data_IF_075556542514
#
_entry.id   IF_075556542514
#
_cell.length_a   1.000
_cell.length_b   1.000
_cell.length_c   1.000
_cell.angle_alpha   90.00
_cell.angle_beta   90.00
_cell.angle_gamma   90.00
#
_symmetry.space_group_name_H-M   'P 1'
#
loop_
_entity.id
_entity.type
_entity.pdbx_description
1 polymer ?
#
# COMPACT_ATOMS: atom_id res chain seq x y z
N UNK A 1 14.20 -38.72 -12.51
CA UNK A 1 14.86 -37.93 -11.63
C UNK A 1 13.62 -37.41 -10.93
N UNK A 2 14.01 -37.55 -9.54
CA UNK A 2 12.59 -37.54 -8.34
C UNK A 2 12.90 -35.97 -8.05
N UNK A 3 11.63 -35.51 -8.79
CA UNK A 3 11.36 -33.64 -7.85
C UNK A 3 10.86 -33.93 -6.27
N UNK A 4 12.22 -33.82 -5.63
CA UNK A 4 11.56 -33.38 -4.16
C UNK A 4 10.90 -32.67 -3.86
N UNK A 5 9.55 -32.79 -3.23
CA UNK A 5 8.06 -31.99 -2.71
C UNK A 5 8.80 -30.99 -1.55
N UNK A 6 10.40 -31.88 -1.13
CA UNK A 6 10.26 -31.03 0.51
C UNK A 6 10.71 -29.34 0.12
N UNK A 7 10.82 -29.18 -1.36
CA UNK A 7 11.45 -27.27 -1.06
C UNK A 7 10.59 -26.39 -1.28
N UNK A 8 9.05 -26.73 -1.57
CA UNK A 8 7.92 -26.06 -1.86
C UNK A 8 6.89 -25.55 -0.58
N UNK A 9 7.85 -25.69 0.80
CA UNK A 9 7.59 -25.56 2.15
C UNK A 9 7.93 -24.54 2.52
N UNK A 10 8.84 -23.71 2.01
CA UNK A 10 9.55 -22.32 2.67
C UNK A 10 9.30 -21.39 2.15
N UNK A 11 7.74 -20.79 1.77
CA UNK A 11 7.76 -19.87 1.50
C UNK A 11 6.01 -19.61 2.01
N UNK A 12 5.30 -20.79 3.24
CA UNK A 12 3.84 -20.16 3.97
C UNK A 12 4.45 -19.42 4.74
N UNK A 13 4.58 -18.00 4.46
CA UNK A 13 4.82 -16.67 5.39
C UNK A 13 2.56 -16.62 5.71
N UNK A 14 2.47 -16.66 7.21
CA UNK A 14 1.26 -16.31 7.72
C UNK A 14 0.80 -15.20 6.94
N UNK A 15 -0.26 -15.78 5.78
CA UNK A 15 -0.91 -14.94 5.76
C UNK A 15 -1.86 -14.34 6.46
N UNK A 16 -2.44 -13.36 7.28
CA UNK A 16 -3.66 -13.28 7.88
C UNK A 16 -4.62 -12.71 6.64
N UNK A 17 -5.55 -13.35 7.24
CA UNK A 17 -7.16 -13.04 6.01
C UNK A 17 -7.32 -11.74 6.44
N UNK A 18 -7.64 -11.03 5.46
CA UNK A 18 -8.15 -9.74 5.28
C UNK A 18 -10.13 -10.05 5.29
N UNK A 19 -10.95 -9.07 6.35
CA UNK A 19 -12.19 -9.74 5.85
C UNK A 19 -12.55 -8.33 5.97
N UNK A 20 -13.39 -7.88 4.44
CA UNK A 20 -14.47 -6.74 4.00
C UNK A 20 -15.62 -7.20 3.63
N UNK A 21 -16.41 -6.28 3.91
CA UNK A 21 -18.46 -6.54 3.77
C UNK A 21 -18.37 -7.97 3.87
N UNK A 22 -18.18 -8.72 4.22
CA UNK A 22 -18.48 -10.44 4.84
C UNK A 22 -17.82 -11.14 3.73
N UNK A 23 -16.78 -10.66 3.11
CA UNK A 23 -15.75 -11.29 2.33
C UNK A 23 -14.49 -11.87 3.20
N UNK A 24 -14.10 -12.86 3.47
CA UNK A 24 -12.74 -13.09 3.80
C UNK A 24 -12.03 -14.05 2.92
N UNK A 25 -11.01 -13.27 2.72
CA UNK A 25 -9.66 -13.89 1.79
C UNK A 25 -8.50 -14.22 2.32
N UNK A 26 -7.73 -15.43 2.28
CA UNK A 26 -6.97 -15.61 3.14
C UNK A 26 -5.72 -15.05 2.65
N UNK A 27 -6.10 -14.61 1.09
CA UNK A 27 -4.99 -13.85 0.64
C UNK A 27 -5.00 -12.67 0.28
N UNK A 28 -5.90 -11.83 1.10
CA UNK A 28 -6.16 -10.66 1.02
C UNK A 28 -5.20 -10.06 2.76
N UNK A 29 -3.95 -8.73 2.18
CA UNK A 29 -4.01 -8.48 3.04
C UNK A 29 -4.39 -7.74 4.48
N UNK A 30 -4.40 -8.27 5.55
CA UNK A 30 -4.51 -7.66 6.58
C UNK A 30 -4.21 -6.49 7.20
N UNK A 31 -4.58 -5.31 6.84
CA UNK A 31 -4.00 -4.57 7.33
C UNK A 31 -4.25 -3.60 8.79
N UNK A 32 -4.90 -4.33 9.37
CA UNK A 32 -4.73 -4.15 10.68
C UNK A 32 -3.91 -4.85 11.49
N UNK A 33 -3.28 -5.76 11.28
CA UNK A 33 -2.27 -6.55 12.05
C UNK A 33 -1.30 -5.26 12.03
N UNK A 34 -0.94 -4.68 11.15
CA UNK A 34 0.34 -3.70 10.89
C UNK A 34 1.97 -4.39 10.83
N UNK A 35 1.79 -5.90 10.90
CA UNK A 35 2.74 -7.21 10.67
C UNK A 35 3.88 -6.98 9.51
N UNK A 36 3.46 -6.01 8.57
CA UNK A 36 3.80 -5.14 7.12
C UNK A 36 4.79 -4.04 7.17
N UNK A 37 4.74 -3.30 8.61
CA UNK A 37 5.10 -2.49 8.31
C UNK A 37 6.50 -1.77 7.95
N UNK A 38 7.55 -2.84 8.30
CA UNK A 38 9.17 -2.87 8.28
C UNK A 38 9.60 -4.23 7.26
N UNK A 39 9.45 -4.67 6.22
CA UNK A 39 9.36 -5.61 5.62
C UNK A 39 10.54 -5.53 4.77
N UNK A 40 11.11 -4.22 4.19
CA UNK A 40 12.14 -3.89 3.56
C UNK A 40 13.64 -4.11 4.36
N UNK A 41 13.45 -3.59 5.24
CA UNK A 41 14.53 -4.23 6.48
C UNK A 41 15.37 -5.61 6.89
N UNK A 42 14.41 -6.53 6.55
CA UNK A 42 15.30 -7.49 5.68
C UNK A 42 15.80 -7.60 4.51
N UNK A 43 15.81 -7.04 3.64
CA UNK A 43 16.55 -6.96 2.75
C UNK A 43 18.46 -6.45 2.69
N UNK A 44 18.74 -6.56 1.68
CA UNK A 44 20.18 -6.25 1.34
C UNK A 44 20.24 -4.87 0.81
N UNK A 45 20.72 -3.72 1.56
CA UNK A 45 20.81 -2.47 0.63
C UNK A 45 21.36 -2.46 -0.50
N UNK A 46 22.07 -3.59 -1.30
CA UNK A 46 22.36 -3.67 -2.48
C UNK A 46 21.48 -4.19 -3.71
N UNK A 47 20.00 -4.15 -3.01
CA UNK A 47 19.54 -5.16 -3.84
C UNK A 47 18.25 -4.17 -4.79
N UNK A 48 18.20 -4.07 -5.89
CA UNK A 48 17.54 -3.20 -7.04
C UNK A 48 16.20 -3.36 -6.43
N UNK A 49 15.55 -1.92 -6.32
CA UNK A 49 13.97 -2.32 -5.95
C UNK A 49 13.31 -3.05 -7.79
N UNK A 50 14.22 -2.40 -8.69
CA UNK A 50 13.36 -3.53 -9.73
C UNK A 50 13.62 -4.67 -9.64
N UNK A 51 13.82 -5.29 -8.79
CA UNK A 51 14.04 -7.07 -8.80
C UNK A 51 13.42 -7.73 -7.92
N UNK A 52 12.53 -6.29 -7.11
CA UNK A 52 11.46 -6.96 -6.30
C UNK A 52 10.25 -7.11 -6.57
N UNK A 53 9.08 -7.51 -5.65
CA UNK A 53 7.89 -7.93 -5.34
C UNK A 53 7.32 -6.92 -5.13
N UNK A 54 6.96 -5.66 -5.41
CA UNK A 54 6.43 -4.57 -4.75
C UNK A 54 4.91 -4.22 -4.55
N UNK A 55 4.50 -4.54 -3.55
CA UNK A 55 2.76 -4.49 -3.62
C UNK A 55 2.34 -2.67 -3.89
N UNK A 56 1.45 -2.63 -4.21
CA UNK A 56 0.83 -1.60 -4.65
C UNK A 56 -0.48 -0.85 -4.74
N UNK A 57 -0.70 0.21 -4.68
CA UNK A 57 -2.17 1.02 -4.63
C UNK A 57 -2.21 1.73 -6.24
N UNK A 58 -3.61 1.29 -6.71
CA UNK A 58 -4.07 2.19 -7.88
C UNK A 58 -5.18 3.58 -7.35
N UNK A 59 -5.14 4.46 -7.19
CA UNK A 59 -5.30 5.97 -7.16
C UNK A 59 -5.76 6.02 -5.78
N UNK A 60 -4.25 5.73 -4.91
CA UNK A 60 -4.51 5.50 -3.47
C UNK A 60 -5.07 6.13 -2.69
N UNK A 61 -5.47 7.44 -2.72
CA UNK A 61 -6.39 8.54 -2.01
C UNK A 61 -7.74 8.47 -2.14
N UNK A 62 -8.50 7.74 -2.63
CA UNK A 62 -9.80 7.53 -2.75
C UNK A 62 -10.67 7.07 -1.39
N UNK A 63 -10.07 6.80 -0.39
CA UNK A 63 -10.82 6.17 1.10
C UNK A 63 -11.77 6.98 1.25
N UNK A 64 -12.12 8.57 1.17
CA UNK A 64 -12.73 9.26 1.47
C UNK A 64 -13.85 9.48 0.43
N UNK A 65 -13.83 8.83 -0.49
CA UNK A 65 -14.67 9.06 -1.34
C UNK A 65 -15.97 8.25 -1.47
N UNK A 66 -17.15 8.47 -1.12
CA UNK A 66 -18.49 8.01 -1.32
C UNK A 66 -19.20 7.39 -2.40
N UNK A 67 -18.97 7.43 -3.39
CA UNK A 67 -19.24 6.91 -4.93
C UNK A 67 -18.02 5.56 -4.71
N UNK A 68 -18.83 4.77 -4.76
CA UNK A 68 -18.59 2.99 -4.83
C UNK A 68 -18.00 2.90 -5.84
N UNK A 69 -18.49 3.61 -7.23
CA UNK A 69 -17.81 3.29 -8.38
C UNK A 69 -16.33 3.84 -8.66
N UNK A 70 -16.29 5.01 -7.74
CA UNK A 70 -14.78 5.71 -8.09
C UNK A 70 -14.31 5.47 -6.70
N UNK A 71 -14.26 4.97 -5.83
CA UNK A 71 -13.74 4.23 -4.74
C UNK A 71 -12.67 3.41 -4.85
N UNK A 72 -11.26 3.49 -5.07
CA UNK A 72 -9.80 1.97 -5.63
C UNK A 72 -9.98 1.62 -4.34
N UNK A 73 -9.66 2.10 -2.93
CA UNK A 73 -9.06 2.00 -1.82
C UNK A 73 -10.44 2.08 -0.60
N UNK A 74 -10.33 1.66 0.84
CA UNK A 74 -11.23 1.50 1.20
C UNK A 74 -10.45 1.99 2.79
N UNK A 75 -9.39 2.10 2.57
CA UNK A 75 -8.35 2.68 4.22
C UNK A 75 -7.16 3.71 4.02
N UNK A 76 -7.21 4.30 4.72
CA UNK A 76 -6.49 6.10 4.51
C UNK A 76 -4.83 5.11 4.53
N UNK A 77 -3.80 5.81 3.66
CA UNK A 77 -2.82 6.07 2.84
C UNK A 77 -1.63 5.67 4.03
N UNK A 78 -2.18 6.07 5.37
CA UNK A 78 -1.36 5.60 6.43
C UNK A 78 -1.54 3.79 6.89
N UNK A 79 -2.45 3.83 6.86
CA UNK A 79 -2.92 2.04 6.94
C UNK A 79 -2.40 1.53 5.83
N UNK A 80 -2.57 1.52 4.67
CA UNK A 80 -1.69 1.14 3.43
C UNK A 80 -0.20 1.28 3.45
N UNK A 81 0.06 2.02 4.38
CA UNK A 81 1.84 1.89 4.38
C UNK A 81 2.39 0.86 5.21
N UNK A 82 1.53 0.96 6.30
CA UNK A 82 1.57 0.11 7.63
C UNK A 82 1.18 -1.31 7.36
N UNK A 83 0.57 -1.89 6.21
CA UNK A 83 0.26 -2.98 5.83
C UNK A 83 1.56 -3.53 4.49
N UNK A 84 2.04 -2.74 4.50
CA UNK A 84 3.55 -2.86 3.49
C UNK A 84 2.93 -2.43 2.10
N UNK A 85 2.51 -1.53 1.66
CA UNK A 85 2.35 -0.98 0.65
C UNK A 85 3.54 0.23 0.35
N UNK A 86 3.84 0.10 -0.76
CA UNK A 86 5.18 0.98 -1.01
C UNK A 86 4.80 1.21 -2.63
N UNK A 87 4.63 1.08 -3.26
CA UNK A 87 3.93 1.96 -4.56
C UNK A 87 2.87 2.51 -4.58
N UNK A 88 3.00 3.87 -4.28
CA UNK A 88 1.55 4.72 -4.66
C UNK A 88 1.26 5.21 -5.70
N UNK A 89 -0.34 5.66 -6.05
CA UNK A 89 -0.57 6.01 -7.36
C UNK A 89 -1.21 7.33 -7.02
N UNK A 90 -0.99 8.68 -7.29
CA UNK A 90 -1.74 9.80 -6.93
C UNK A 90 -1.81 10.98 -8.48
N UNK A 91 -2.79 11.45 -8.75
CA UNK A 91 -3.08 11.61 -9.77
C UNK A 91 -3.74 12.82 -9.36
N UNK A 92 -3.03 14.07 -9.44
CA UNK A 92 -3.14 15.62 -9.07
C UNK A 92 -3.88 16.23 -10.06
N UNK A 93 -4.44 17.43 -9.74
CA UNK A 93 -5.40 18.53 -10.54
C UNK A 93 -4.46 19.93 -9.78
N UNK A 94 -4.08 20.74 -10.66
CA UNK A 94 -3.90 22.39 -9.84
C UNK A 94 -5.00 23.49 -9.95
N UNK A 95 -5.94 23.31 -9.12
CA UNK A 95 -6.63 24.27 -8.58
C UNK A 95 -7.05 25.42 -7.24
N UNK A 96 -7.14 25.82 -7.73
CA UNK A 96 -7.07 27.37 -6.31
C UNK A 96 -5.98 27.16 -5.81
N UNK A 97 -4.89 27.48 -6.43
CA UNK A 97 -3.59 27.58 -6.21
C UNK A 97 -2.66 26.27 -5.17
N UNK A 98 -3.63 25.49 -5.34
CA UNK A 98 -3.14 24.10 -4.45
C UNK A 98 -3.30 22.96 -5.57
N UNK A 99 -2.45 21.90 -5.65
CA UNK A 99 -1.96 20.48 -6.32
C UNK A 99 -3.33 19.42 -5.37
N UNK A 100 -4.11 19.70 -5.95
CA UNK A 100 -5.29 18.40 -4.92
C UNK A 100 -5.16 17.33 -6.12
N UNK A 101 -5.85 16.06 -4.89
CA UNK A 101 -5.67 14.60 -5.72
C UNK A 101 -6.74 14.40 -6.20
N UNK A 102 -6.97 14.19 -6.93
CA UNK A 102 -8.26 13.40 -7.84
C UNK A 102 -8.50 11.68 -8.56
N UNK A 103 -9.24 11.61 -8.43
CA UNK A 103 -9.79 10.36 -9.05
C UNK A 103 -10.61 10.23 -10.42
N UNK A 104 -10.01 10.36 -11.48
CA UNK A 104 -10.72 11.06 -12.84
C UNK A 104 -11.34 12.63 -12.53
N UNK A 105 -12.56 12.41 -12.39
CA UNK A 105 -13.38 13.63 -12.04
C UNK A 105 -13.60 14.45 -10.70
N UNK A 106 -13.40 13.14 -9.76
CA UNK A 106 -13.69 13.26 -8.28
C UNK A 106 -12.52 14.04 -7.65
N UNK A 107 -13.21 14.41 -6.89
CA UNK A 107 -11.65 15.13 -5.80
C UNK A 107 -11.93 14.40 -4.86
N UNK A 108 -10.62 14.01 -4.55
CA UNK A 108 -10.72 13.13 -3.10
C UNK A 108 -10.66 13.39 -1.76
N UNK A 109 -10.59 14.98 -2.04
CA UNK A 109 -10.84 15.38 -0.50
C UNK A 109 -9.03 15.45 -0.20
N UNK A 110 -8.20 15.26 -0.84
CA UNK A 110 -6.53 15.54 0.33
C UNK A 110 -5.91 16.28 -0.88
N UNK A 111 -4.71 16.72 -0.54
CA UNK A 111 -3.76 17.43 -1.42
C UNK A 111 -3.10 16.82 -1.31
N UNK A 112 -1.64 17.36 -2.34
CA UNK A 112 -0.64 16.84 -2.39
C UNK A 112 0.72 16.80 -1.22
N UNK A 113 0.46 17.78 -0.37
CA UNK A 113 0.89 18.00 0.83
C UNK A 113 0.32 17.03 1.76
N UNK A 114 -0.95 16.47 1.74
CA UNK A 114 -1.67 15.53 2.79
C UNK A 114 -0.64 14.29 2.49
N UNK A 115 -0.52 14.19 1.32
CA UNK A 115 0.06 12.61 0.67
C UNK A 115 1.63 12.51 1.36
N UNK A 116 2.51 14.09 0.65
CA UNK A 116 3.71 14.18 1.15
C UNK A 116 4.14 14.28 2.41
N UNK A 117 3.37 14.62 3.45
CA UNK A 117 3.39 14.81 5.30
C UNK A 117 3.04 13.29 5.12
N UNK A 118 2.37 12.71 5.15
CA UNK A 118 2.10 11.42 5.52
C UNK A 118 3.02 9.87 4.82
N UNK A 119 3.91 10.41 3.82
CA UNK A 119 4.61 9.88 2.96
C UNK A 119 5.80 9.66 4.13
N UNK A 120 6.44 11.35 4.30
CA UNK A 120 7.66 11.64 4.85
C UNK A 120 7.29 11.38 6.54
N UNK A 121 6.53 11.35 6.77
CA UNK A 121 6.23 11.03 8.61
C UNK A 121 6.59 9.48 8.86
N UNK A 122 5.80 8.76 7.67
CA UNK A 122 6.08 7.50 7.32
C UNK A 122 7.56 7.06 7.68
N UNK A 123 7.89 7.18 6.12
CA UNK A 123 9.77 7.24 6.01
C UNK A 123 10.59 7.83 7.52
N UNK A 124 9.95 9.05 8.30
CA UNK A 124 10.83 9.05 9.47
C UNK A 124 10.96 8.17 10.67
N UNK A 125 9.84 7.45 10.65
CA UNK A 125 9.00 6.69 11.20
C UNK A 125 10.03 4.70 11.20
N UNK A 126 10.26 4.73 9.92
CA UNK A 126 10.39 3.32 9.10
C UNK A 126 11.70 4.16 8.38
N UNK A 127 12.84 3.89 9.04
CA UNK A 127 14.18 4.50 7.67
C UNK A 127 14.62 3.44 7.07
N UNK A 128 14.30 2.26 7.57
CA UNK A 128 14.33 0.94 6.52
C UNK A 128 13.89 1.07 5.59
N UNK A 129 13.20 1.43 5.24
CA UNK A 129 11.78 0.99 4.14
C UNK A 129 11.81 2.40 3.18
N UNK A 130 11.53 2.34 1.52
CA UNK A 130 11.29 3.33 0.76
C UNK A 130 10.16 3.16 -0.33
N UNK A 131 9.70 4.43 -0.77
CA UNK A 131 8.47 4.50 -1.21
C UNK A 131 8.72 4.81 -2.66
#
# INVERSE_FOLDING_TARGET
>A
MRLSMLTMLGFLAFSHAGSYKGITDAWSFNLDTFDQTAWMSTLGDDVPLASLSIPGTHHSMTDKIEDDSMQTQNMPLLKQLHGGIRYIDITCRYTDDSMMVYNGRVNTGYSLEDVLTTLFDFLDAQPSEAI
#
